data_IF_469281739448
#
_entry.id   IF_469281739448
#
_cell.length_a   1.000
_cell.length_b   1.000
_cell.length_c   1.000
_cell.angle_alpha   90.00
_cell.angle_beta   90.00
_cell.angle_gamma   90.00
#
_symmetry.space_group_name_H-M   'P 1'
#
loop_
_entity.id
_entity.type
_entity.pdbx_description
1 polymer ?
#
# COMPACT_ATOMS: atom_id res chain seq x y z
N UNK A 1 7.98 -6.96 -19.01
CA UNK A 1 7.14 -6.29 -19.48
C UNK A 1 6.22 -6.98 -18.19
N UNK A 2 5.94 -8.50 -18.02
CA UNK A 2 5.12 -9.47 -17.56
C UNK A 2 5.22 -9.25 -16.07
N UNK A 3 6.07 -8.71 -15.72
CA UNK A 3 6.67 -8.52 -14.11
C UNK A 3 5.06 -7.30 -13.71
N UNK A 4 5.61 -6.41 -14.59
CA UNK A 4 4.33 -5.20 -14.29
C UNK A 4 3.27 -5.45 -14.04
N UNK A 5 2.66 -6.78 -15.02
CA UNK A 5 1.56 -7.40 -15.04
C UNK A 5 1.40 -8.05 -13.98
N UNK A 6 2.01 -8.59 -13.44
CA UNK A 6 2.41 -9.83 -12.08
C UNK A 6 2.14 -8.70 -10.81
N UNK A 7 3.05 -7.61 -10.82
CA UNK A 7 2.99 -7.33 -9.29
C UNK A 7 1.70 -6.06 -9.63
N UNK A 8 1.04 -5.62 -9.99
CA UNK A 8 -0.45 -4.88 -10.73
C UNK A 8 -1.53 -5.98 -10.63
N UNK A 9 -1.50 -7.68 -10.67
CA UNK A 9 -2.20 -8.31 -10.24
C UNK A 9 -2.12 -8.95 -8.73
N UNK A 10 -0.86 -9.13 -8.29
CA UNK A 10 -0.67 -9.34 -6.74
C UNK A 10 -1.34 -8.09 -6.06
N UNK A 11 -1.30 -6.56 -6.20
CA UNK A 11 -1.69 -5.53 -5.72
C UNK A 11 -2.89 -5.52 -5.64
N UNK A 12 -3.86 -5.72 -7.03
CA UNK A 12 -5.12 -5.85 -7.18
C UNK A 12 -5.86 -7.25 -6.25
N UNK A 13 -5.17 -8.12 -6.25
CA UNK A 13 -5.81 -9.41 -5.37
C UNK A 13 -5.43 -9.37 -3.75
N UNK A 14 -4.43 -8.25 -3.40
CA UNK A 14 -4.16 -7.65 -1.94
C UNK A 14 -5.61 -6.78 -1.66
N UNK A 15 -5.58 -5.65 -2.22
CA UNK A 15 -7.03 -4.70 -1.91
C UNK A 15 -8.03 -5.34 -2.34
N UNK A 16 -7.99 -6.39 -2.96
CA UNK A 16 -9.84 -6.74 -3.24
C UNK A 16 -10.16 -8.37 -2.14
N UNK A 17 -9.06 -8.56 -1.93
CA UNK A 17 -8.93 -9.56 -0.81
C UNK A 17 -9.42 -8.90 0.59
N UNK A 18 -8.71 -7.90 0.95
CA UNK A 18 -8.85 -7.15 2.34
C UNK A 18 -10.28 -6.89 2.00
N UNK A 19 -10.59 -6.13 1.10
CA UNK A 19 -12.24 -5.54 1.39
C UNK A 19 -12.73 -6.80 0.97
N UNK A 20 -12.44 -7.91 0.49
CA UNK A 20 -13.77 -9.28 0.84
C UNK A 20 -13.56 -9.84 2.06
N UNK A 21 -12.59 -9.74 2.87
CA UNK A 21 -12.27 -10.06 4.04
C UNK A 21 -12.87 -9.51 5.51
N UNK A 22 -12.34 -8.34 5.26
CA UNK A 22 -12.58 -7.38 6.46
C UNK A 22 -13.25 -5.78 5.29
N UNK A 23 -14.21 -6.37 5.08
CA UNK A 23 -15.37 -5.07 4.88
C UNK A 23 -15.07 -3.73 5.54
N UNK A 24 -15.81 -4.23 7.18
CA UNK A 24 -16.00 -2.99 7.89
C UNK A 24 -14.37 -2.41 8.39
N UNK A 25 -13.57 -3.24 8.56
CA UNK A 25 -12.03 -2.38 9.12
C UNK A 25 -11.51 -1.56 7.90
N UNK A 26 -11.85 -2.03 6.51
CA UNK A 26 -11.41 -1.04 5.26
C UNK A 26 -12.39 0.42 5.61
N UNK A 27 -13.58 -0.08 5.51
CA UNK A 27 -14.39 1.39 5.67
C UNK A 27 -13.98 2.52 7.08
N UNK A 28 -13.92 1.78 8.29
CA UNK A 28 -13.58 2.43 9.21
C UNK A 28 -12.01 2.89 8.95
N UNK A 29 -10.73 2.38 8.57
CA UNK A 29 -9.83 2.84 7.69
C UNK A 29 -9.81 4.20 6.99
N UNK A 30 -10.68 4.20 5.78
CA UNK A 30 -11.07 5.54 4.91
C UNK A 30 -11.98 6.30 5.98
N UNK A 31 -12.67 6.35 6.79
CA UNK A 31 -13.23 7.27 7.94
C UNK A 31 -12.32 7.84 8.44
N UNK A 32 -11.30 7.32 9.16
CA UNK A 32 -10.32 7.57 9.36
C UNK A 32 -9.34 8.43 9.01
N UNK A 33 -9.33 8.09 7.38
CA UNK A 33 -8.35 8.70 6.77
C UNK A 33 -8.60 10.01 5.89
N UNK A 34 -9.93 9.91 5.92
CA UNK A 34 -10.68 11.64 5.50
C UNK A 34 -10.80 12.59 6.46
N UNK A 35 -10.74 12.15 7.61
CA UNK A 35 -10.35 13.34 9.27
C UNK A 35 -9.27 13.62 9.17
N UNK A 36 -7.83 13.15 8.62
CA UNK A 36 -6.93 13.59 8.73
C UNK A 36 -6.18 14.71 7.87
N UNK A 37 -5.79 15.71 8.27
CA UNK A 37 -4.99 16.58 7.55
C UNK A 37 -4.18 16.07 6.30
N UNK A 38 -4.44 16.74 5.37
CA UNK A 38 -3.62 16.40 4.14
C UNK A 38 -1.81 16.06 4.18
N UNK A 39 -1.01 17.45 5.14
CA UNK A 39 0.05 16.89 4.90
C UNK A 39 0.62 15.95 5.99
N UNK A 40 -0.45 15.53 6.70
CA UNK A 40 0.15 14.19 7.76
C UNK A 40 0.25 13.15 6.45
N UNK A 41 -1.58 12.61 6.08
CA UNK A 41 -1.37 12.09 4.76
C UNK A 41 -0.20 12.13 3.42
N UNK A 42 0.37 13.00 3.68
CA UNK A 42 1.35 13.05 2.77
C UNK A 42 2.75 12.77 3.46
N UNK A 43 3.18 12.78 4.31
CA UNK A 43 4.57 12.37 5.11
C UNK A 43 4.10 11.17 5.57
N UNK A 44 2.78 10.64 6.05
CA UNK A 44 2.90 8.93 6.05
C UNK A 44 3.07 8.08 4.65
N UNK A 45 2.55 8.74 3.50
CA UNK A 45 2.33 8.05 2.26
C UNK A 45 3.95 8.42 2.12
N UNK A 46 4.98 9.14 1.88
CA UNK A 46 5.97 9.44 1.69
C UNK A 46 6.90 8.51 2.54
N UNK A 47 6.61 8.19 4.01
CA UNK A 47 7.47 7.45 4.33
C UNK A 47 7.10 6.57 4.37
N UNK A 48 6.05 5.67 4.07
CA UNK A 48 5.87 4.56 3.50
C UNK A 48 6.53 4.30 1.82
N UNK A 49 6.06 4.79 1.00
CA UNK A 49 6.91 5.19 -0.73
C UNK A 49 8.65 4.49 0.13
N UNK A 50 9.07 5.85 0.38
CA UNK A 50 10.45 5.74 1.00
C UNK A 50 10.81 4.49 0.93
N UNK A 51 9.97 3.71 2.34
CA UNK A 51 10.48 3.02 3.36
C UNK A 51 10.04 1.38 2.01
N UNK A 52 9.73 1.35 1.04
CA UNK A 52 8.91 0.33 0.14
C UNK A 52 10.17 0.73 -0.92
N UNK A 53 10.29 1.59 -1.19
CA UNK A 53 11.42 1.29 -2.47
C UNK A 53 13.04 1.34 -1.73
N UNK A 54 13.15 1.32 -0.25
CA UNK A 54 14.19 0.87 0.40
C UNK A 54 14.25 -0.55 0.13
N UNK A 55 13.29 -1.15 0.67
CA UNK A 55 13.08 -2.74 0.88
C UNK A 55 13.28 -3.46 -0.48
N UNK A 56 12.81 -2.82 -1.66
CA UNK A 56 12.96 -3.56 -2.90
C UNK A 56 14.44 -3.57 -3.08
N UNK A 57 15.25 -2.42 -3.04
CA UNK A 57 16.33 -1.97 -3.04
C UNK A 57 17.28 -3.06 -2.69
N UNK A 58 16.89 -3.46 -0.94
CA UNK A 58 17.78 -3.96 -0.33
C UNK A 58 17.87 -5.31 -0.75
N UNK A 59 16.50 -5.86 -0.89
CA UNK A 59 15.88 -7.45 -1.17
C UNK A 59 16.59 -7.63 -2.93
N UNK A 60 16.60 -6.64 -3.87
CA UNK A 60 17.08 -6.71 -4.81
C UNK A 60 18.98 -6.95 -4.96
N UNK A 61 19.55 -6.07 -4.17
CA UNK A 61 20.77 -6.08 -3.88
C UNK A 61 21.29 -6.99 -3.44
N UNK A 62 21.15 -7.43 -1.84
CA UNK A 62 21.20 -8.82 -0.94
C UNK A 62 20.95 -9.84 -1.16
N UNK A 63 19.68 -9.92 -1.64
CA UNK A 63 19.13 -11.34 -1.36
C UNK A 63 19.08 -11.67 -3.28
#
# INVERSE_FOLDING_TARGET
>A
MLDLLMVLGLFLALEGGLYAAFPAGMKRMMAIMIQQPDDALRMSGLGVATFGVGLVWVVKTFL
#
